data_IF_186536904383
#
_entry.id   IF_186536904383
#
_cell.length_a   1.000
_cell.length_b   1.000
_cell.length_c   1.000
_cell.angle_alpha   90.00
_cell.angle_beta   90.00
_cell.angle_gamma   90.00
#
_symmetry.space_group_name_H-M   'P 1'
#
loop_
_entity.id
_entity.type
_entity.pdbx_description
1 polymer ?
#
# COMPACT_ATOMS: atom_id res chain seq x y z
N UNK A 1 -5.54 12.41 11.82
CA UNK A 1 -5.21 10.99 11.19
C UNK A 1 -6.06 11.31 9.98
N UNK A 2 -6.02 10.99 9.10
CA UNK A 2 -6.11 10.56 7.49
C UNK A 2 -7.06 9.58 7.29
N UNK A 3 -8.30 9.51 7.00
CA UNK A 3 -8.95 8.57 6.42
C UNK A 3 -8.39 7.80 4.74
N UNK A 4 -8.44 6.43 4.71
CA UNK A 4 -7.52 6.28 3.62
C UNK A 4 -8.11 6.43 2.30
N UNK A 5 -9.75 6.50 2.60
CA UNK A 5 -10.37 6.93 1.13
C UNK A 5 -10.34 8.28 0.83
N UNK A 6 -9.80 8.98 1.67
CA UNK A 6 -9.11 10.44 1.18
C UNK A 6 -7.75 10.57 0.85
N UNK A 7 -6.61 9.69 0.89
CA UNK A 7 -5.74 9.34 0.31
C UNK A 7 -5.87 8.67 -1.20
N UNK A 8 -7.27 7.69 -1.19
CA UNK A 8 -7.79 6.86 -2.82
C UNK A 8 -7.40 8.48 -3.53
N UNK A 9 -8.21 8.91 -3.16
CA UNK A 9 -9.18 10.30 -4.14
C UNK A 9 -7.96 11.67 -4.03
N UNK A 10 -6.53 11.36 -3.35
CA UNK A 10 -5.47 12.36 -2.98
C UNK A 10 -4.74 12.83 -4.16
N UNK A 11 -4.66 13.59 -5.47
CA UNK A 11 -4.14 13.28 -6.74
C UNK A 11 -3.01 13.75 -6.89
N UNK A 12 -2.34 14.53 -5.44
CA UNK A 12 -1.00 14.57 -5.26
C UNK A 12 0.06 13.34 -4.99
N UNK A 13 -0.60 12.64 -4.54
CA UNK A 13 -0.10 11.09 -4.07
C UNK A 13 -0.12 9.83 -5.44
N UNK A 14 1.10 9.52 -5.27
CA UNK A 14 1.81 8.24 -6.70
C UNK A 14 0.57 7.16 -6.80
N UNK A 15 0.63 7.15 -8.15
CA UNK A 15 -0.81 6.45 -8.53
C UNK A 15 -0.30 4.77 -7.85
N UNK A 16 0.52 4.69 -7.94
CA UNK A 16 1.27 3.10 -7.96
C UNK A 16 0.16 3.33 -5.41
N UNK A 17 0.61 4.11 -5.30
CA UNK A 17 0.05 4.14 -4.03
C UNK A 17 -1.65 4.27 -3.79
N UNK A 18 -2.34 5.33 -4.58
CA UNK A 18 -3.47 5.37 -4.58
C UNK A 18 -4.18 4.03 -5.47
N UNK A 19 -3.30 3.37 -6.59
CA UNK A 19 -3.88 2.02 -6.52
C UNK A 19 -3.92 0.71 -5.81
N UNK A 20 -2.53 0.70 -5.10
CA UNK A 20 -2.40 -0.09 -4.38
C UNK A 20 -3.58 0.20 -2.91
N UNK A 21 -3.50 0.99 -2.43
CA UNK A 21 -4.96 1.95 -1.43
C UNK A 21 -6.16 0.96 -2.09
N UNK A 22 -6.39 1.61 -2.89
CA UNK A 22 -7.90 1.23 -3.73
C UNK A 22 -7.96 -0.61 -3.53
N UNK A 23 -7.31 -1.27 -4.28
CA UNK A 23 -7.31 -2.43 -4.47
C UNK A 23 -7.44 -3.43 -3.13
N UNK A 24 -6.67 -2.47 -2.35
CA UNK A 24 -6.45 -3.91 -0.87
C UNK A 24 -7.54 -3.34 0.03
N UNK A 25 -8.60 -2.12 -0.58
CA UNK A 25 -9.69 -1.65 0.29
C UNK A 25 -11.03 -2.13 0.03
N UNK A 26 -11.10 -3.18 -1.48
CA UNK A 26 -11.84 -3.73 -2.24
C UNK A 26 -12.30 -5.11 -1.13
N UNK A 27 -13.68 -5.55 -1.25
CA UNK A 27 -14.23 -6.64 -0.80
C UNK A 27 -13.25 -7.78 -1.46
N UNK A 28 -13.05 -8.99 -0.26
CA UNK A 28 -12.16 -10.07 -0.87
C UNK A 28 -12.64 -10.46 -2.04
N UNK A 29 -13.81 -10.79 -2.73
CA UNK A 29 -14.51 -11.18 -3.92
C UNK A 29 -13.75 -9.98 -4.90
N UNK A 30 -14.23 -9.02 -4.80
CA UNK A 30 -13.70 -7.75 -5.91
C UNK A 30 -12.17 -8.04 -6.30
N UNK A 31 -11.49 -7.92 -5.05
CA UNK A 31 -10.11 -7.78 -5.42
C UNK A 31 -9.59 -9.21 -5.87
N UNK A 32 -10.36 -10.47 -5.45
CA UNK A 32 -9.71 -11.81 -6.20
C UNK A 32 -9.71 -11.36 -7.90
N UNK A 33 -10.96 -10.50 -8.39
CA UNK A 33 -11.37 -10.48 -9.89
C UNK A 33 -10.19 -9.60 -10.58
N UNK A 34 -9.75 -8.25 -9.21
CA UNK A 34 -9.10 -7.41 -10.28
C UNK A 34 -7.08 -8.32 -9.65
N UNK A 35 -7.23 -8.85 -9.08
CA UNK A 35 -5.68 -9.47 -9.00
C UNK A 35 -5.42 -10.57 -10.20
N UNK A 36 -6.65 -11.77 -10.17
CA UNK A 36 -6.59 -12.22 -10.96
C UNK A 36 -6.57 -11.82 -12.95
N UNK A 37 -7.12 -10.86 -12.77
CA UNK A 37 -6.71 -9.93 -14.57
C UNK A 37 -5.53 -9.24 -14.46
N UNK A 38 -4.94 -8.59 -13.49
CA UNK A 38 -3.60 -7.39 -13.43
C UNK A 38 -2.73 -7.76 -12.64
N UNK A 39 -3.24 -8.84 -11.68
CA UNK A 39 -1.61 -9.48 -10.97
C UNK A 39 -2.01 -8.51 -9.96
N UNK A 40 -1.22 -8.86 -8.45
CA UNK A 40 -1.01 -8.30 -7.26
C UNK A 40 -0.51 -6.95 -7.00
N UNK A 41 -1.34 -5.85 -6.68
CA UNK A 41 -0.44 -4.55 -6.72
C UNK A 41 0.56 -4.70 -5.64
N UNK A 42 1.40 -4.19 -5.63
CA UNK A 42 3.07 -3.50 -5.61
C UNK A 42 2.68 -2.39 -5.05
N UNK A 43 3.42 -2.24 -3.89
CA UNK A 43 3.47 -1.14 -3.30
C UNK A 43 5.11 -0.05 -2.67
N UNK A 44 6.00 0.37 -2.58
CA UNK A 44 7.41 0.07 -1.93
C UNK A 44 7.59 1.65 -1.60
N UNK A 45 8.36 1.71 -0.91
CA UNK A 45 8.20 3.40 -0.08
C UNK A 45 9.42 3.20 0.88
N UNK A 46 10.32 4.43 1.21
CA UNK A 46 11.81 4.50 2.09
C UNK A 46 10.98 5.07 3.31
N UNK A 47 10.85 4.21 4.58
CA UNK A 47 10.85 4.25 5.86
C UNK A 47 12.16 4.37 6.30
N UNK A 48 12.12 5.45 7.11
CA UNK A 48 13.32 5.47 7.84
C UNK A 48 14.80 4.89 7.49
N UNK A 49 14.93 5.64 5.88
CA UNK A 49 16.47 5.46 5.13
C UNK A 49 16.54 3.65 4.58
N UNK A 50 15.46 2.96 4.75
CA UNK A 50 15.00 1.69 4.48
C UNK A 50 13.96 1.43 3.15
N UNK A 51 14.16 0.53 1.87
CA UNK A 51 13.48 0.54 1.18
C UNK A 51 12.36 -0.62 1.81
N UNK A 52 10.74 -0.66 1.83
CA UNK A 52 9.79 -1.55 2.49
C UNK A 52 9.19 -1.42 1.30
N UNK A 53 8.24 -2.91 1.64
CA UNK A 53 7.19 -3.24 0.78
C UNK A 53 5.79 -2.95 1.32
N UNK A 54 4.75 -2.57 1.14
CA UNK A 54 3.72 -2.47 1.57
C UNK A 54 2.63 -3.88 1.78
N UNK A 55 2.17 -4.25 2.36
CA UNK A 55 1.46 -5.74 2.64
C UNK A 55 0.18 -5.73 3.40
N UNK A 56 -0.19 -4.41 3.73
CA UNK A 56 -1.84 -4.13 4.53
C UNK A 56 -1.65 -3.22 4.37
N UNK A 57 -3.07 -2.73 4.50
CA UNK A 57 -3.58 -1.19 4.34
C UNK A 57 -4.72 -1.16 5.47
N UNK A 58 -4.77 -0.39 5.62
CA UNK A 58 -6.22 -0.07 7.10
C UNK A 58 -6.79 0.39 6.89
N UNK A 59 -8.30 0.82 7.49
CA UNK A 59 -9.43 2.25 6.75
C UNK A 59 -8.76 3.24 7.66
N UNK A 60 -7.97 3.08 8.58
CA UNK A 60 -7.28 4.35 9.10
C UNK A 60 -6.53 5.34 8.64
N UNK A 61 -6.28 4.67 7.61
CA UNK A 61 -4.92 5.19 6.59
C UNK A 61 -3.48 4.98 6.94
N UNK A 62 -3.20 4.39 8.12
CA UNK A 62 -2.42 3.72 8.13
C UNK A 62 -2.30 2.35 7.21
N UNK A 63 -0.34 1.83 6.73
CA UNK A 63 -0.36 0.82 6.22
C UNK A 63 0.83 -0.30 6.90
N UNK A 64 0.67 -1.76 6.72
CA UNK A 64 1.79 -2.49 7.05
C UNK A 64 3.17 -2.50 6.05
N UNK A 65 4.00 -2.63 6.59
CA UNK A 65 5.12 -2.16 5.72
C UNK A 65 6.00 -3.32 6.71
N UNK A 66 6.52 -4.13 5.56
CA UNK A 66 8.09 -5.40 5.90
C UNK A 66 9.38 -4.90 4.70
N UNK A 67 10.52 -5.38 5.38
CA UNK A 67 11.43 -5.18 4.77
C UNK A 67 12.23 -6.17 3.84
N UNK A 68 11.19 -7.08 4.18
CA UNK A 68 11.22 -8.43 3.25
C UNK A 68 10.68 -7.93 1.61
N UNK A 69 11.12 -7.46 0.84
CA UNK A 69 10.15 -7.12 -0.36
C UNK A 69 9.64 -8.46 -1.22
N UNK A 70 10.18 -9.05 -1.02
CA UNK A 70 8.82 -10.13 -1.73
C UNK A 70 8.12 -11.06 -0.84
N UNK A 71 7.79 -10.88 0.83
CA UNK A 71 7.06 -11.05 1.46
C UNK A 71 5.15 -10.48 1.11
N UNK A 72 4.24 -11.41 0.80
CA UNK A 72 2.89 -10.70 0.61
C UNK A 72 2.56 -10.46 1.78
N UNK A 73 2.24 -11.35 2.64
CA UNK A 73 1.24 -10.81 3.94
C UNK A 73 2.71 -11.39 5.41
N UNK A 74 1.37 -10.58 5.81
CA UNK A 74 2.71 -10.48 7.88
C UNK A 74 3.02 -9.29 7.18
N UNK A 75 3.39 -7.79 8.59
CA UNK A 75 3.56 -6.93 8.46
C UNK A 75 5.16 -6.68 9.53
N UNK A 76 5.90 -6.36 9.75
CA UNK A 76 7.34 -5.35 10.62
C UNK A 76 6.42 -4.38 11.50
N UNK A 77 5.88 -3.48 10.83
CA UNK A 77 5.40 -2.27 11.26
C UNK A 77 4.31 -1.93 10.73
N UNK A 78 3.14 -1.31 11.53
CA UNK A 78 2.35 -0.58 10.87
C UNK A 78 2.42 1.15 11.14
N UNK A 79 2.34 1.78 10.03
CA UNK A 79 2.67 3.63 9.90
C UNK A 79 2.08 4.04 9.11
N UNK A 80 1.82 5.38 9.23
CA UNK A 80 0.96 6.63 8.92
C UNK A 80 1.90 6.52 7.11
N UNK A 81 0.70 6.89 6.36
CA UNK A 81 1.12 7.27 4.49
C UNK A 81 1.71 8.51 4.50
N UNK A 82 1.49 9.19 5.87
CA UNK A 82 2.86 10.67 5.70
C UNK A 82 4.15 10.58 6.49
N UNK A 83 3.91 9.16 6.96
CA UNK A 83 5.96 8.50 7.82
C UNK A 83 6.36 8.11 6.54
N UNK A 84 6.11 7.77 5.01
CA UNK A 84 6.70 6.65 4.22
C UNK A 84 7.14 8.12 2.81
N UNK A 85 7.98 7.48 2.09
CA UNK A 85 8.31 8.85 0.99
C UNK A 85 8.45 8.15 -0.07
N UNK A 86 8.66 8.90 -1.36
CA UNK A 86 9.96 7.60 -2.77
C UNK A 86 8.76 6.52 -2.95
N UNK A 87 7.39 6.65 -3.31
CA UNK A 87 6.99 5.45 -3.24
C UNK A 87 6.59 4.79 -4.59
N UNK A 88 6.99 3.36 -5.15
CA UNK A 88 7.26 3.06 -6.14
C UNK A 88 6.27 1.63 -6.06
N UNK A 89 6.32 1.23 -7.71
CA UNK A 89 5.64 -0.04 -8.00
C UNK A 89 6.95 -1.06 -7.88
N UNK A 90 8.04 -0.70 -8.33
CA UNK A 90 9.60 -1.67 -7.75
C UNK A 90 9.87 -1.07 -6.24
N UNK A 91 10.64 -2.13 -5.86
CA UNK A 91 12.14 -2.16 -4.85
C UNK A 91 12.85 -0.56 -5.00
#
# INVERSE_FOLDING_TARGET
MTHCNNLIHKHTLPICLRYYLLVNRLLAVDKYVIVEAMGEPKCFADWKGKRVRLVMVSRLGDVGITYKLEQKNGYSHRVSVDELSNFGPTP
#
